data_IF_700581524275
#
_entry.id   IF_700581524275
#
_cell.length_a   1.000
_cell.length_b   1.000
_cell.length_c   1.000
_cell.angle_alpha   90.00
_cell.angle_beta   90.00
_cell.angle_gamma   90.00
#
_symmetry.space_group_name_H-M   'P 1'
#
loop_
_entity.id
_entity.type
_entity.pdbx_description
1 polymer ?
#
# COMPACT_ATOMS: atom_id res chain seq x y z
N UNK A 1 17.31 -19.20 20.61
CA UNK A 1 17.39 -18.19 21.68
C UNK A 1 16.30 -17.03 20.79
N UNK A 2 15.43 -16.74 22.01
CA UNK A 2 14.27 -15.69 21.22
C UNK A 2 14.88 -14.43 20.69
N UNK A 3 14.40 -14.10 19.51
CA UNK A 3 13.97 -12.45 19.05
C UNK A 3 12.52 -12.37 19.53
N UNK A 4 12.07 -11.62 20.27
CA UNK A 4 10.80 -11.23 20.37
C UNK A 4 10.07 -10.35 19.59
N UNK A 5 9.03 -10.98 18.76
CA UNK A 5 8.49 -9.88 17.56
C UNK A 5 8.44 -8.28 18.39
N UNK A 6 9.21 -7.53 17.24
CA UNK A 6 9.42 -5.92 17.55
C UNK A 6 8.01 -5.56 17.75
N UNK A 7 7.70 -4.75 18.76
CA UNK A 7 6.10 -4.56 18.91
C UNK A 7 6.35 -3.35 18.50
N UNK A 8 6.15 -3.56 17.01
CA UNK A 8 5.42 -2.58 16.10
C UNK A 8 5.07 -1.65 16.62
N UNK A 9 4.89 0.25 16.74
CA UNK A 9 3.29 0.70 17.48
C UNK A 9 3.18 1.21 16.10
N UNK A 10 1.92 1.23 15.76
CA UNK A 10 0.93 1.52 14.91
C UNK A 10 1.16 2.87 13.99
N UNK A 11 1.09 3.18 13.08
CA UNK A 11 1.73 4.38 12.17
C UNK A 11 0.60 5.50 12.21
N UNK A 12 0.51 6.85 11.95
CA UNK A 12 -0.24 7.80 11.93
C UNK A 12 -0.62 8.52 10.97
N UNK A 13 -1.40 8.99 10.20
CA UNK A 13 -1.55 10.15 9.65
C UNK A 13 -1.37 11.58 9.58
N UNK A 14 -0.52 12.23 8.73
CA UNK A 14 0.29 13.44 9.22
C UNK A 14 -0.55 14.58 8.59
N UNK A 15 -1.31 14.15 7.39
CA UNK A 15 -1.99 15.33 6.68
C UNK A 15 -3.28 15.68 7.11
N UNK A 16 -3.97 16.01 8.17
CA UNK A 16 -4.91 16.22 8.50
C UNK A 16 -4.88 18.16 8.88
N UNK A 17 -5.82 18.94 8.13
CA UNK A 17 -6.51 20.28 9.06
C UNK A 17 -6.89 21.41 8.42
N UNK A 18 -7.84 21.64 8.83
CA UNK A 18 -9.25 22.38 8.49
C UNK A 18 -8.35 23.95 7.97
N UNK A 19 -7.23 24.10 7.95
CA UNK A 19 -6.92 25.71 7.64
C UNK A 19 -5.68 25.36 6.56
N UNK A 20 -5.23 23.94 6.21
CA UNK A 20 -4.45 24.41 4.99
C UNK A 20 -4.33 25.07 4.03
N UNK A 21 -4.01 24.87 3.20
CA UNK A 21 -3.73 25.32 1.51
C UNK A 21 -4.56 24.23 0.76
N UNK A 22 -5.43 24.38 -0.42
CA UNK A 22 -6.00 23.75 -0.63
C UNK A 22 -5.32 23.76 -2.39
N UNK A 23 -5.18 22.86 -3.23
CA UNK A 23 -5.16 22.55 -4.52
C UNK A 23 -6.10 23.75 -4.93
N UNK A 24 -6.35 24.61 -6.11
CA UNK A 24 -7.21 24.90 -6.75
C UNK A 24 -7.42 25.07 -8.13
N UNK A 25 -8.65 25.43 -8.66
CA UNK A 25 -8.56 25.05 -10.30
C UNK A 25 -8.26 26.22 -10.92
N UNK A 26 -8.69 26.40 -11.99
CA UNK A 26 -8.28 27.20 -13.16
C UNK A 26 -8.83 28.92 -12.92
N UNK A 27 -9.84 28.91 -11.83
CA UNK A 27 -11.11 29.67 -11.60
C UNK A 27 -10.83 29.94 -10.25
N UNK A 28 -9.88 29.28 -9.14
CA UNK A 28 -9.71 29.57 -8.28
C UNK A 28 -10.61 28.73 -6.81
N UNK A 29 -11.37 27.95 -8.10
CA UNK A 29 -12.24 27.39 -6.86
C UNK A 29 -11.26 25.77 -5.61
N UNK A 30 -11.52 26.02 -4.53
CA UNK A 30 -10.71 24.56 -4.23
C UNK A 30 -11.23 23.36 -5.12
N UNK A 31 -10.74 22.18 -5.15
CA UNK A 31 -10.88 20.82 -5.89
C UNK A 31 -10.97 19.99 -4.43
N UNK A 32 -12.32 20.09 -4.60
CA UNK A 32 -12.88 18.57 -3.87
C UNK A 32 -12.52 17.07 -4.80
N UNK A 33 -12.11 16.06 -3.41
CA UNK A 33 -11.40 14.87 -3.50
C UNK A 33 -13.60 14.16 -3.19
N UNK A 34 -14.13 14.14 -4.23
CA UNK A 34 -15.83 13.24 -4.18
C UNK A 34 -15.73 12.66 -3.59
N UNK A 35 -14.86 11.24 -3.67
CA UNK A 35 -14.91 10.33 -2.90
C UNK A 35 -15.03 10.54 -1.04
N UNK A 36 -14.52 11.40 -0.67
CA UNK A 36 -13.72 11.53 0.90
C UNK A 36 -15.04 13.09 0.98
N UNK A 37 -15.51 13.75 0.01
CA UNK A 37 -16.43 15.13 0.62
C UNK A 37 -14.91 15.90 1.00
N UNK A 38 -13.86 15.60 0.67
CA UNK A 38 -12.48 16.79 0.97
C UNK A 38 -12.16 17.63 0.32
N UNK A 39 -10.73 18.27 0.69
CA UNK A 39 -10.44 19.37 -0.81
C UNK A 39 -8.81 18.81 -0.77
N UNK A 40 -8.19 18.41 -1.81
CA UNK A 40 -7.08 18.28 -1.64
C UNK A 40 -6.07 19.18 -1.42
N UNK A 41 -5.26 18.83 -0.47
CA UNK A 41 -4.47 19.77 0.21
C UNK A 41 -3.49 19.94 -1.46
N UNK A 42 -2.75 21.56 -0.89
CA UNK A 42 -1.57 21.81 -1.98
C UNK A 42 -0.01 21.36 -1.18
N UNK A 43 0.38 20.92 -2.11
CA UNK A 43 1.57 20.43 -1.50
C UNK A 43 3.04 21.20 -2.08
N UNK A 44 2.59 22.14 -3.07
CA UNK A 44 3.37 22.96 -3.61
C UNK A 44 3.82 24.39 -2.38
N UNK A 45 2.68 24.49 -1.52
CA UNK A 45 2.81 25.42 -0.77
C UNK A 45 3.68 25.21 0.49
N UNK A 46 4.80 26.24 0.72
CA UNK A 46 5.81 25.78 1.51
C UNK A 46 5.20 25.68 3.08
N UNK A 47 4.27 26.34 3.47
CA UNK A 47 3.45 26.35 4.95
C UNK A 47 3.10 25.12 5.61
N UNK A 48 2.09 23.95 4.04
CA UNK A 48 1.60 23.00 4.33
C UNK A 48 2.84 21.68 4.63
N UNK A 49 4.22 21.88 3.69
CA UNK A 49 5.17 21.27 3.67
C UNK A 49 5.78 21.61 5.24
N UNK A 50 6.07 22.75 5.21
CA UNK A 50 6.77 23.44 6.73
C UNK A 50 6.10 22.34 7.93
N UNK A 51 4.80 22.33 8.07
CA UNK A 51 3.87 21.84 9.18
C UNK A 51 3.42 20.20 8.64
N UNK A 52 3.68 19.59 7.54
CA UNK A 52 3.98 18.25 7.49
C UNK A 52 4.89 17.83 7.98
N UNK A 53 5.87 17.94 7.73
CA UNK A 53 7.65 18.03 8.39
C UNK A 53 7.41 18.03 9.54
N UNK A 54 6.60 19.12 9.98
CA UNK A 54 7.18 19.46 12.05
C UNK A 54 5.96 18.21 12.84
N UNK A 55 5.15 17.52 11.73
CA UNK A 55 4.46 16.53 12.27
C UNK A 55 4.92 15.09 12.19
N UNK A 56 5.58 15.43 11.52
CA UNK A 56 6.60 14.08 11.08
C UNK A 56 7.58 13.26 12.22
N UNK A 57 8.29 14.78 12.36
CA UNK A 57 9.27 14.83 13.38
C UNK A 57 8.39 15.03 15.09
N UNK A 58 7.57 15.68 15.35
CA UNK A 58 6.46 15.02 16.30
C UNK A 58 6.17 13.53 16.48
N UNK A 59 5.73 13.09 15.63
CA UNK A 59 5.47 11.47 16.01
C UNK A 59 6.66 10.89 16.24
N UNK A 60 7.81 11.17 15.90
CA UNK A 60 9.13 10.59 15.59
C UNK A 60 9.47 10.54 17.05
N UNK A 61 9.64 12.40 17.36
CA UNK A 61 9.97 12.27 18.74
C UNK A 61 9.06 11.76 20.17
N UNK A 62 8.03 11.75 19.88
CA UNK A 62 6.32 11.11 20.90
C UNK A 62 7.13 9.94 21.15
N UNK A 63 7.80 8.82 20.54
CA UNK A 63 8.31 7.58 20.65
C UNK A 63 7.24 7.03 20.95
N UNK A 64 5.81 6.88 20.76
CA UNK A 64 4.47 6.43 20.78
C UNK A 64 4.54 5.85 18.88
N UNK A 65 5.28 5.97 18.02
CA UNK A 65 4.70 5.18 16.82
C UNK A 65 6.36 5.36 16.14
N UNK A 66 6.18 4.18 15.34
CA UNK A 66 8.02 4.26 15.02
C UNK A 66 7.73 4.74 13.31
N UNK A 67 7.00 4.84 12.57
CA UNK A 67 6.55 5.75 11.20
C UNK A 67 5.20 6.39 11.44
N UNK A 68 5.20 6.84 9.41
CA UNK A 68 4.39 7.10 9.09
C UNK A 68 3.95 6.76 8.29
N UNK A 69 2.09 6.78 7.59
CA UNK A 69 1.92 6.46 6.37
C UNK A 69 1.08 7.74 5.86
N UNK A 70 1.95 7.62 4.20
CA UNK A 70 1.36 8.66 3.66
C UNK A 70 0.24 8.28 2.86
N UNK A 71 -1.17 8.91 2.66
CA UNK A 71 -1.98 7.83 1.82
C UNK A 71 -2.00 8.95 0.98
N UNK A 72 -2.48 8.32 -0.53
CA UNK A 72 -2.38 8.95 -1.64
C UNK A 72 -1.54 9.36 -2.05
N UNK A 73 -0.59 8.64 -2.34
CA UNK A 73 1.14 9.20 -2.89
C UNK A 73 1.57 8.79 -4.65
N UNK A 74 0.27 8.33 -5.06
CA UNK A 74 0.60 7.99 -6.48
C UNK A 74 0.26 9.33 -7.58
N UNK A 75 1.24 9.45 -8.38
CA UNK A 75 0.94 10.55 -9.64
C UNK A 75 0.29 10.42 -10.21
N UNK A 76 -0.12 9.36 -10.73
CA UNK A 76 -1.80 9.79 -11.31
C UNK A 76 -3.15 10.24 -10.64
N UNK A 77 -3.19 9.83 -9.37
CA UNK A 77 -4.39 10.18 -8.42
C UNK A 77 -5.31 11.53 -8.81
N UNK A 78 -3.75 12.79 -9.24
CA UNK A 78 -4.06 14.22 -8.82
C UNK A 78 -4.32 13.68 -10.85
N UNK A 79 -4.30 13.43 -11.81
CA UNK A 79 -4.59 13.33 -13.06
C UNK A 79 -5.82 12.65 -12.80
N UNK A 80 -6.47 12.02 -12.49
CA UNK A 80 -7.56 11.54 -12.91
C UNK A 80 -8.68 11.60 -11.92
N UNK A 81 -8.23 12.40 -10.91
CA UNK A 81 -9.61 13.12 -9.98
C UNK A 81 -9.55 14.51 -10.17
N UNK A 82 -8.35 15.09 -10.68
CA UNK A 82 -8.33 16.69 -11.06
C UNK A 82 -7.95 16.99 -11.62
N UNK A 83 -8.17 16.20 -13.39
CA UNK A 83 -7.92 16.88 -14.27
C UNK A 83 -6.91 17.51 -14.59
N UNK A 84 -7.45 18.69 -16.08
CA UNK A 84 -5.91 19.15 -16.85
C UNK A 84 -5.84 20.76 -15.76
N UNK A 85 -6.76 20.66 -14.48
CA UNK A 85 -6.55 22.09 -14.20
C UNK A 85 -5.10 22.42 -13.62
N UNK A 86 -4.30 21.08 -12.87
CA UNK A 86 -3.06 20.86 -12.57
C UNK A 86 -2.49 20.75 -13.27
N UNK A 87 -0.86 20.77 -13.02
CA UNK A 87 0.41 20.59 -13.86
C UNK A 87 0.85 18.88 -12.56
N UNK A 88 0.15 17.55 -13.06
CA UNK A 88 0.62 16.76 -11.82
C UNK A 88 1.88 16.58 -11.59
N UNK A 89 2.63 16.88 -12.94
CA UNK A 89 4.16 16.98 -12.49
C UNK A 89 4.71 17.85 -11.34
N UNK A 90 4.06 19.12 -11.23
CA UNK A 90 4.42 19.93 -10.51
C UNK A 90 4.21 19.57 -9.04
N UNK A 91 3.14 18.85 -8.74
CA UNK A 91 2.61 18.10 -7.31
C UNK A 91 3.38 16.92 -7.02
N UNK A 92 3.36 16.06 -8.08
CA UNK A 92 4.87 15.19 -7.70
C UNK A 92 6.10 15.71 -7.10
N UNK A 93 7.24 16.95 -7.88
CA UNK A 93 8.24 17.36 -7.19
C UNK A 93 7.92 17.44 -5.73
N UNK A 94 6.74 18.08 -5.70
CA UNK A 94 6.47 18.88 -4.20
C UNK A 94 6.23 17.56 -3.08
N UNK A 95 5.75 17.05 -3.45
CA UNK A 95 5.79 15.91 -2.59
C UNK A 95 6.68 14.73 -2.42
N UNK A 96 7.73 14.51 -3.69
CA UNK A 96 8.67 14.34 -3.27
C UNK A 96 10.08 15.15 -2.68
N UNK A 97 9.97 16.56 -2.88
CA UNK A 97 10.50 17.64 -1.79
C UNK A 97 10.43 16.92 -0.68
N UNK A 98 9.33 16.84 -0.07
CA UNK A 98 8.45 17.09 0.66
C UNK A 98 8.63 15.72 1.89
N UNK A 99 8.86 14.64 1.31
CA UNK A 99 9.44 12.93 1.01
C UNK A 99 10.87 13.32 1.66
N UNK A 100 11.91 14.01 1.40
CA UNK A 100 12.73 14.30 1.17
C UNK A 100 13.32 15.12 2.71
N UNK A 101 12.63 15.95 2.70
CA UNK A 101 12.64 16.79 4.17
C UNK A 101 12.44 15.65 4.58
N UNK A 102 11.04 15.55 4.86
CA UNK A 102 10.98 14.16 5.86
C UNK A 102 11.94 13.57 6.76
N UNK A 103 12.35 12.67 5.67
CA UNK A 103 13.56 11.71 5.49
C UNK A 103 14.79 12.24 6.15
N UNK A 104 14.84 13.39 5.99
CA UNK A 104 16.25 14.06 6.54
C UNK A 104 15.97 14.82 7.75
N UNK A 105 14.47 14.71 8.35
CA UNK A 105 14.47 15.12 9.75
C UNK A 105 14.11 14.27 10.69
N UNK A 106 13.87 13.04 10.23
CA UNK A 106 13.55 11.90 11.07
C UNK A 106 14.52 10.76 11.32
N UNK A 107 15.39 10.90 10.62
CA UNK A 107 16.67 9.78 10.57
C UNK A 107 16.00 8.46 9.48
N UNK A 108 16.95 7.96 9.52
CA UNK A 108 17.47 6.34 8.76
C UNK A 108 16.43 5.15 9.38
N UNK A 109 15.92 5.56 10.79
CA UNK A 109 15.85 4.55 11.56
C UNK A 109 13.60 4.85 11.56
N UNK A 110 13.24 5.79 11.20
CA UNK A 110 11.74 5.95 11.29
C UNK A 110 11.53 5.53 10.18
N UNK A 111 9.97 4.46 10.43
CA UNK A 111 9.51 3.61 9.37
C UNK A 111 8.40 4.68 8.58
N UNK A 112 8.88 5.24 6.91
CA UNK A 112 7.59 6.11 6.04
C UNK A 112 7.02 4.89 5.32
N UNK A 113 5.65 4.77 4.96
CA UNK A 113 5.19 3.76 4.39
C UNK A 113 4.40 5.06 3.05
N UNK A 114 4.38 4.28 2.14
CA UNK A 114 3.26 5.30 1.38
C UNK A 114 2.34 4.43 0.34
N UNK A 115 0.78 4.87 0.61
CA UNK A 115 0.09 4.29 -0.48
C UNK A 115 -0.02 4.78 -2.12
N UNK A 116 0.48 3.59 -2.81
CA UNK A 116 0.88 3.62 -4.18
C UNK A 116 -0.17 3.48 -4.95
N UNK A 117 -1.19 2.85 -4.37
CA UNK A 117 -2.33 1.73 -5.17
C UNK A 117 -1.94 0.65 -5.52
N UNK A 118 -1.91 0.56 -6.89
CA UNK A 118 -0.73 -0.28 -7.64
C UNK A 118 -0.13 -0.31 -8.03
N UNK A 119 0.59 0.73 -8.07
CA UNK A 119 1.87 1.33 -9.21
C UNK A 119 3.10 1.70 -8.04
N UNK A 120 4.40 1.21 -9.04
CA UNK A 120 5.69 1.78 -8.71
C UNK A 120 5.79 3.19 -8.37
N UNK A 121 6.94 3.17 -7.14
CA UNK A 121 7.35 4.69 -6.87
C UNK A 121 9.01 4.68 -6.94
N UNK A 122 9.32 4.60 -7.81
CA UNK A 122 10.72 4.60 -8.03
C UNK A 122 11.78 6.15 -7.39
N UNK A 123 10.91 7.01 -7.62
CA UNK A 123 11.71 8.58 -7.14
C UNK A 123 11.51 8.65 -5.70
N UNK A 124 10.40 7.87 -5.07
CA UNK A 124 10.16 7.78 -3.37
C UNK A 124 10.88 6.66 -2.76
N UNK A 125 11.62 5.87 -3.51
CA UNK A 125 12.41 4.62 -3.16
C UNK A 125 13.47 4.72 -2.48
N UNK A 126 14.30 5.52 -2.73
CA UNK A 126 15.15 6.09 -1.20
C UNK A 126 14.36 6.56 0.01
N UNK A 127 13.84 6.76 0.22
CA UNK A 127 13.37 7.26 0.96
C UNK A 127 12.17 6.69 2.00
N UNK A 128 11.64 5.67 1.64
CA UNK A 128 10.78 4.66 1.91
C UNK A 128 10.84 3.52 2.23
N UNK A 129 10.08 2.48 3.56
CA UNK A 129 10.69 1.28 3.73
C UNK A 129 9.55 0.52 3.31
N UNK A 130 7.97 1.10 2.61
CA UNK A 130 7.11 0.47 2.13
C UNK A 130 6.03 0.99 1.26
N UNK A 131 5.34 0.36 0.80
CA UNK A 131 4.12 0.86 0.48
C UNK A 131 2.67 0.50 0.49
N UNK A 132 1.85 0.78 0.71
CA UNK A 132 0.52 0.07 1.01
C UNK A 132 0.16 -0.13 -1.03
N UNK A 133 -0.22 -1.36 -1.13
CA UNK A 133 -0.31 -1.57 -2.29
C UNK A 133 -2.00 -1.82 -2.58
N UNK A 134 -2.77 -0.49 -2.87
CA UNK A 134 -4.39 -0.76 -2.55
C UNK A 134 -4.89 -1.06 -3.92
N UNK A 135 -5.73 -2.26 -4.06
CA UNK A 135 -6.27 -3.00 -4.81
C UNK A 135 -7.81 -2.11 -5.57
N UNK A 136 -7.86 -2.38 -6.56
CA UNK A 136 -9.42 -2.31 -6.97
C UNK A 136 -9.77 -2.93 -7.97
N UNK A 137 -11.00 -4.11 -7.89
CA UNK A 137 -11.34 -5.00 -9.01
C UNK A 137 -11.76 -4.36 -10.41
N UNK A 138 -11.98 -4.53 -11.30
CA UNK A 138 -12.49 -3.73 -12.51
C UNK A 138 -13.70 -3.93 -12.58
N UNK A 139 -14.78 -2.84 -12.56
CA UNK A 139 -16.08 -2.23 -12.39
C UNK A 139 -16.97 -3.04 -13.53
N UNK A 140 -16.45 -3.42 -14.48
CA UNK A 140 -16.90 -3.67 -15.64
C UNK A 140 -17.45 -5.26 -15.80
N UNK A 141 -15.87 -5.75 -15.05
CA UNK A 141 -16.44 -7.49 -15.14
C UNK A 141 -16.55 -8.17 -14.15
N UNK A 142 -16.60 -6.72 -12.85
CA UNK A 142 -16.97 -7.97 -11.53
C UNK A 142 -15.66 -8.43 -10.86
N UNK A 143 -14.44 -9.04 -11.27
CA UNK A 143 -13.09 -9.24 -10.92
C UNK A 143 -11.78 -8.64 -11.17
N UNK A 144 -10.90 -9.24 -11.13
CA UNK A 144 -9.63 -8.90 -11.04
C UNK A 144 -8.84 -9.36 -12.78
N UNK A 145 -8.56 -8.85 -13.58
CA UNK A 145 -7.76 -9.76 -14.83
C UNK A 145 -6.60 -9.98 -14.89
N UNK A 146 -6.43 -10.82 -15.39
CA UNK A 146 -5.03 -11.66 -15.45
C UNK A 146 -3.69 -10.57 -15.04
N UNK A 147 -4.06 -9.74 -16.56
CA UNK A 147 -3.35 -8.13 -16.18
C UNK A 147 -2.85 -7.67 -15.43
N UNK A 148 -4.02 -7.78 -14.42
CA UNK A 148 -4.34 -6.90 -13.02
C UNK A 148 -3.15 -7.43 -11.94
N UNK A 149 -3.56 -8.66 -12.13
CA UNK A 149 -2.72 -9.53 -10.82
C UNK A 149 -1.21 -9.49 -11.33
N UNK A 150 -1.06 -9.96 -13.03
CA UNK A 150 0.74 -9.47 -13.30
C UNK A 150 1.21 -8.01 -12.34
N UNK A 151 0.34 -6.79 -12.61
CA UNK A 151 0.50 -5.37 -12.61
C UNK A 151 0.64 -5.53 -11.27
N UNK A 152 -0.11 -6.33 -10.32
CA UNK A 152 -0.03 -6.27 -8.61
C UNK A 152 1.01 -7.03 -8.24
N UNK A 153 1.72 -8.16 -8.73
CA UNK A 153 2.68 -9.09 -8.30
C UNK A 153 3.79 -8.35 -8.89
N UNK A 154 4.10 -7.97 -10.00
CA UNK A 154 5.22 -6.95 -10.93
C UNK A 154 5.57 -6.00 -9.61
N UNK A 155 4.49 -5.21 -9.12
CA UNK A 155 4.76 -4.15 -8.01
C UNK A 155 4.84 -4.47 -6.95
N UNK A 156 4.52 -5.83 -6.44
CA UNK A 156 5.27 -6.25 -4.93
C UNK A 156 6.25 -6.09 -4.77
N UNK A 157 6.93 -6.97 -5.97
CA UNK A 157 7.96 -7.56 -5.83
C UNK A 157 9.08 -6.57 -6.28
N UNK A 158 8.61 -5.32 -6.94
CA UNK A 158 9.71 -4.57 -7.26
C UNK A 158 9.92 -3.71 -5.86
N UNK A 159 8.67 -3.35 -4.82
CA UNK A 159 8.78 -2.52 -3.91
C UNK A 159 9.63 -3.14 -2.94
N UNK A 160 9.47 -4.64 -2.80
CA UNK A 160 10.52 -5.67 -1.92
C UNK A 160 11.75 -5.00 -2.07
N UNK A 161 12.68 -5.04 -3.34
CA UNK A 161 13.81 -5.09 -4.24
C UNK A 161 14.17 -3.58 -4.14
N UNK A 162 13.28 -2.28 -4.28
CA UNK A 162 13.78 -1.30 -4.34
C UNK A 162 13.77 -0.47 -2.71
N UNK A 163 12.73 -1.17 -1.80
CA UNK A 163 12.69 0.02 -0.71
C UNK A 163 13.72 -0.06 0.19
N UNK A 164 13.98 0.79 1.48
CA UNK A 164 14.62 0.69 2.60
C UNK A 164 14.40 -0.27 3.48
N UNK A 165 15.53 -0.95 3.99
CA UNK A 165 14.84 -1.84 5.02
C UNK A 165 14.57 -1.46 6.31
N UNK A 166 13.69 -1.52 7.06
CA UNK A 166 13.14 -3.14 6.97
C UNK A 166 11.86 -3.35 5.75
N UNK A 167 11.75 -4.07 4.81
CA UNK A 167 10.88 -3.72 3.83
C UNK A 167 9.51 -4.08 4.78
N UNK A 168 8.51 -3.50 4.15
CA UNK A 168 6.79 -3.65 5.13
C UNK A 168 6.06 -3.32 3.74
N UNK A 169 6.01 -3.69 3.01
CA UNK A 169 4.82 -3.70 1.85
C UNK A 169 3.52 -4.97 1.98
N UNK A 170 2.75 -3.68 2.10
CA UNK A 170 0.96 -4.30 2.83
C UNK A 170 0.64 -4.49 1.06
N UNK A 171 0.03 -5.81 1.23
CA UNK A 171 -1.25 -5.75 -0.02
C UNK A 171 -2.53 -5.60 0.24
N UNK A 172 -3.16 -5.04 0.27
CA UNK A 172 -4.94 -4.81 0.00
C UNK A 172 -5.69 -5.26 -1.33
N UNK A 173 -6.50 -6.18 -1.04
CA UNK A 173 -7.12 -7.11 -2.07
C UNK A 173 -8.38 -6.42 -1.67
N UNK A 174 -9.69 -6.42 -2.84
CA UNK A 174 -11.12 -6.27 -2.36
C UNK A 174 -12.02 -7.49 -3.21
N UNK A 175 -12.43 -7.59 -2.28
CA UNK A 175 -14.05 -8.50 -2.76
C UNK A 175 -14.93 -8.00 -3.42
N UNK A 176 -16.29 -8.60 -3.53
CA UNK A 176 -17.68 -8.14 -3.98
C UNK A 176 -18.29 -7.53 -2.56
N UNK A 177 -18.41 -6.65 -2.57
CA UNK A 177 -19.41 -5.75 -1.83
C UNK A 177 -20.86 -6.21 -1.26
N UNK A 178 -21.24 -6.53 -2.54
CA UNK A 178 -23.10 -7.03 -2.49
C UNK A 178 -22.64 -8.24 -2.21
N UNK A 179 -21.60 -8.96 -1.72
CA UNK A 179 -21.74 -10.89 -1.07
C UNK A 179 -21.11 -10.95 0.63
N UNK A 180 -21.72 -11.98 1.23
CA UNK A 180 -21.32 -11.88 2.41
C UNK A 180 -19.74 -12.01 2.21
N UNK A 181 -18.82 -12.02 3.63
CA UNK A 181 -17.62 -12.12 3.23
C UNK A 181 -17.25 -14.08 3.60
N UNK A 182 -17.82 -14.32 3.55
CA UNK A 182 -17.99 -15.76 3.47
C UNK A 182 -18.48 -16.73 2.21
N UNK A 183 -18.72 -16.11 1.33
CA UNK A 183 -18.81 -16.23 -0.10
C UNK A 183 -17.71 -16.83 -0.57
N UNK A 184 -18.18 -18.34 -1.34
CA UNK A 184 -17.50 -18.87 -2.34
C UNK A 184 -16.17 -17.84 -3.04
N UNK A 185 -16.81 -17.05 -3.42
CA UNK A 185 -16.02 -15.87 -4.19
C UNK A 185 -15.45 -14.96 -3.54
N UNK A 186 -15.42 -14.26 -2.21
CA UNK A 186 -14.93 -13.85 -1.10
C UNK A 186 -13.72 -14.38 -0.48
N UNK A 187 -14.25 -15.66 -0.52
CA UNK A 187 -12.93 -16.56 0.40
C UNK A 187 -12.14 -17.11 -1.02
N UNK A 188 -12.24 -17.07 -1.95
CA UNK A 188 -11.44 -17.10 -3.18
C UNK A 188 -10.33 -16.15 -3.37
N UNK A 189 -11.06 -14.97 -3.24
CA UNK A 189 -9.87 -13.97 -3.39
C UNK A 189 -9.15 -13.51 -2.57
N UNK A 190 -9.78 -13.51 -1.48
CA UNK A 190 -8.91 -13.84 0.04
C UNK A 190 -7.72 -14.29 -0.03
N UNK A 191 -7.98 -15.73 -0.51
CA UNK A 191 -7.38 -16.64 -0.26
C UNK A 191 -5.76 -16.22 -1.56
N UNK A 192 -6.04 -15.79 -2.96
CA UNK A 192 -5.79 -14.94 -3.54
C UNK A 192 -4.45 -13.86 -3.04
N UNK A 193 -5.19 -13.45 -2.81
CA UNK A 193 -4.24 -11.99 -1.90
C UNK A 193 -3.44 -12.46 -0.67
N UNK A 194 -4.02 -13.35 -0.58
CA UNK A 194 -3.04 -13.90 0.91
C UNK A 194 -1.88 -14.59 0.49
N UNK A 195 -1.97 -15.33 -0.64
CA UNK A 195 -1.18 -16.37 -1.15
C UNK A 195 -0.12 -15.67 -2.04
N UNK A 196 -0.46 -14.58 -2.72
CA UNK A 196 0.18 -13.83 -3.44
C UNK A 196 1.40 -12.89 -2.52
N UNK A 197 0.70 -12.19 -1.69
CA UNK A 197 1.30 -11.67 -0.55
C UNK A 197 2.54 -12.77 -0.14
N UNK A 198 1.98 -13.48 0.60
CA UNK A 198 3.00 -14.63 1.17
C UNK A 198 4.17 -15.16 0.23
N UNK A 199 3.63 -15.44 -1.09
CA UNK A 199 5.21 -16.01 -2.22
C UNK A 199 5.41 -14.41 -2.98
N UNK A 200 5.04 -13.61 -2.70
CA UNK A 200 5.50 -12.20 -3.44
C UNK A 200 6.60 -11.30 -1.99
N UNK A 201 5.97 -11.57 -1.38
CA UNK A 201 6.63 -10.73 -0.07
C UNK A 201 6.34 -11.18 1.15
N UNK A 202 6.54 -10.42 2.32
CA UNK A 202 6.44 -11.22 3.99
C UNK A 202 5.31 -11.14 4.38
N UNK A 203 4.23 -11.12 3.72
CA UNK A 203 2.59 -11.33 4.33
C UNK A 203 1.87 -10.57 4.42
N UNK A 204 2.49 -8.55 4.62
CA UNK A 204 1.65 -7.90 4.76
C UNK A 204 0.44 -7.68 4.40
N UNK A 205 -1.10 -8.66 4.54
CA UNK A 205 -1.95 -8.88 3.66
C UNK A 205 -3.37 -7.93 4.57
N UNK A 206 -4.14 -7.28 3.57
CA UNK A 206 -5.51 -6.29 4.15
C UNK A 206 -6.26 -7.09 2.96
N UNK A 207 -7.53 -7.81 3.67
CA UNK A 207 -8.54 -8.02 2.61
C UNK A 207 -10.05 -7.17 3.16
N UNK A 208 -11.01 -6.46 2.21
CA UNK A 208 -11.85 -6.07 1.76
C UNK A 208 -13.28 -6.67 1.38
N UNK A 209 -14.21 -7.13 2.55
CA UNK A 209 -15.35 -7.50 2.17
C UNK A 209 -16.48 -7.56 2.36
N UNK A 210 -16.88 -6.41 3.08
CA UNK A 210 -17.89 -6.26 3.83
C UNK A 210 -18.70 -5.18 2.69
N UNK A 211 -20.57 -5.36 2.61
CA UNK A 211 -21.12 -5.35 2.16
C UNK A 211 -21.15 -3.61 1.17
N UNK A 212 -20.86 -2.77 2.36
CA UNK A 212 -20.48 -1.32 1.67
C UNK A 212 -19.42 -1.34 0.97
N UNK A 213 -18.33 -1.85 1.13
CA UNK A 213 -16.95 -1.73 0.84
C UNK A 213 -15.81 -0.52 1.43
N UNK A 214 -16.85 -0.28 2.37
CA UNK A 214 -16.37 0.43 3.76
C UNK A 214 -15.13 0.60 4.61
N UNK A 215 -14.34 -0.32 4.07
CA UNK A 215 -12.99 -0.57 4.60
C UNK A 215 -13.02 -1.84 5.93
N UNK A 216 -14.62 -2.47 5.48
CA UNK A 216 -14.76 -3.45 6.27
C UNK A 216 -13.55 -4.51 6.32
N UNK A 217 -13.03 -4.89 7.64
CA UNK A 217 -11.99 -6.52 6.79
C UNK A 217 -12.57 -7.13 8.21
N UNK A 218 -12.55 -8.74 7.41
CA UNK A 218 -12.92 -10.07 9.03
C UNK A 218 -12.08 -10.65 8.80
N UNK A 219 -11.94 -11.14 9.58
CA UNK A 219 -10.87 -12.29 9.85
C UNK A 219 -11.53 -13.64 9.44
N UNK A 220 -10.39 -13.97 8.58
CA UNK A 220 -10.77 -15.51 7.56
C UNK A 220 -10.29 -17.01 8.71
N UNK A 221 -10.58 -17.65 8.66
CA UNK A 221 -10.27 -19.32 9.52
C UNK A 221 -8.95 -19.39 8.71
N UNK A 222 -8.70 -19.28 7.56
CA UNK A 222 -7.69 -19.59 6.62
C UNK A 222 -6.40 -18.64 7.36
N UNK A 223 -6.28 -17.52 7.76
CA UNK A 223 -5.26 -16.80 8.31
C UNK A 223 -4.93 -17.45 9.72
N UNK A 224 -5.65 -18.28 10.67
CA UNK A 224 -5.10 -18.56 11.60
C UNK A 224 -4.22 -20.05 11.98
N UNK A 225 -3.71 -20.60 10.31
CA UNK A 225 -2.97 -21.02 10.01
C UNK A 225 -1.26 -20.21 10.51
N UNK A 226 -0.87 -21.24 11.40
CA UNK A 226 0.71 -20.78 11.46
C UNK A 226 1.65 -21.30 10.82
N UNK A 227 2.43 -20.32 9.80
CA UNK A 227 2.76 -20.91 8.74
C UNK A 227 4.62 -20.52 9.15
N UNK A 228 4.81 -19.86 10.26
CA UNK A 228 5.94 -19.67 11.09
C UNK A 228 6.97 -18.87 10.37
N UNK A 229 8.05 -19.18 9.77
CA UNK A 229 8.62 -17.83 9.15
C UNK A 229 9.03 -18.66 7.93
N UNK A 230 9.53 -17.59 6.58
CA UNK A 230 9.87 -18.23 5.44
C UNK A 230 11.17 -18.84 5.69
N UNK A 231 11.77 -19.72 4.92
CA UNK A 231 12.95 -20.60 4.41
C UNK A 231 13.47 -20.08 3.57
N UNK A 232 14.90 -19.46 4.10
CA UNK A 232 15.32 -18.88 2.91
C UNK A 232 15.64 -17.23 2.90
N UNK A 233 15.85 -16.46 2.46
CA UNK A 233 15.83 -15.12 2.14
C UNK A 233 14.97 -14.35 1.00
N UNK A 234 15.29 -13.46 0.49
CA UNK A 234 14.29 -12.40 -0.25
C UNK A 234 14.69 -13.14 -2.27
N UNK A 235 15.32 -13.75 -2.01
CA UNK A 235 15.90 -14.78 -3.43
C UNK A 235 14.31 -16.07 -3.40
N UNK A 236 13.76 -16.38 -2.30
CA UNK A 236 12.60 -17.46 -2.41
C UNK A 236 11.03 -16.59 -2.91
N UNK A 237 11.56 -16.01 -2.98
CA UNK A 237 10.55 -14.62 -3.53
C UNK A 237 9.69 -15.16 -4.77
N UNK A 238 8.29 -14.81 -5.25
CA UNK A 238 8.17 -15.39 -6.50
C UNK A 238 8.96 -16.35 -7.40
N UNK A 239 9.50 -17.54 -6.36
CA UNK A 239 9.78 -19.13 -7.27
C UNK A 239 8.67 -19.62 -7.84
N UNK A 240 8.66 -19.61 -9.20
CA UNK A 240 7.82 -20.72 -10.14
C UNK A 240 8.06 -22.25 -9.37
N UNK A 241 6.55 -22.97 -9.36
CA UNK A 241 6.66 -24.15 -8.99
C UNK A 241 6.60 -24.99 -10.01
N UNK A 242 7.45 -25.89 -10.24
CA UNK A 242 8.02 -26.90 -11.64
C UNK A 242 7.93 -26.11 -12.49
N UNK A 243 7.80 -24.65 -13.22
CA UNK A 243 8.45 -24.08 -13.97
C UNK A 243 7.15 -23.46 -14.74
N UNK A 244 6.15 -23.59 -14.08
CA UNK A 244 4.94 -23.25 -14.84
C UNK A 244 4.62 -21.72 -14.23
N UNK A 245 3.96 -21.26 -15.55
CA UNK A 245 3.99 -19.89 -15.16
C UNK A 245 2.92 -19.74 -14.55
N UNK A 246 3.12 -18.14 -13.47
CA UNK A 246 2.03 -17.82 -12.81
C UNK A 246 1.33 -18.91 -11.65
N UNK A 247 2.28 -19.64 -11.16
CA UNK A 247 1.94 -20.82 -10.15
C UNK A 247 3.04 -20.87 -9.05
N UNK A 248 3.23 -20.15 -8.27
CA UNK A 248 4.14 -19.82 -7.10
C UNK A 248 4.41 -20.74 -5.68
N UNK A 249 5.03 -21.44 -5.79
CA UNK A 249 5.72 -21.17 -3.94
C UNK A 249 6.31 -20.89 -3.48
N UNK A 250 6.57 -20.69 -2.08
CA UNK A 250 7.18 -20.27 -0.67
C UNK A 250 7.01 -21.29 0.29
N UNK A 251 8.62 -21.51 0.59
CA UNK A 251 8.40 -22.39 1.91
C UNK A 251 8.41 -22.04 3.37
N UNK A 252 7.81 -22.23 4.24
CA UNK A 252 8.02 -21.71 5.70
C UNK A 252 8.07 -23.24 6.33
N UNK A 253 8.84 -22.50 7.86
CA UNK A 253 9.28 -23.63 8.71
C UNK A 253 7.79 -24.27 8.85
N UNK A 254 6.92 -23.97 9.31
CA UNK A 254 5.52 -25.01 9.40
C UNK A 254 4.92 -25.07 8.45
N UNK A 255 5.26 -25.46 7.06
CA UNK A 255 4.36 -25.17 5.41
C UNK A 255 4.64 -24.66 4.75
N UNK A 256 3.92 -24.54 3.64
CA UNK A 256 3.86 -23.80 2.03
C UNK A 256 2.97 -23.08 1.92
N UNK A 257 3.46 -21.99 0.99
CA UNK A 257 1.95 -20.66 0.91
C UNK A 257 2.56 -21.51 -0.92
N UNK A 258 1.47 -21.30 -1.35
CA UNK A 258 0.89 -21.66 -3.03
C UNK A 258 -0.06 -20.71 -3.79
N UNK A 259 0.75 -19.84 -4.31
CA UNK A 259 -0.09 -19.07 -5.23
C UNK A 259 -0.18 -19.56 -6.72
N UNK A 260 -1.48 -19.64 -7.38
CA UNK A 260 -1.90 -19.84 -8.34
C UNK A 260 -2.44 -18.73 -9.07
N UNK A 261 -1.85 -18.19 -9.90
CA UNK A 261 -1.94 -16.54 -10.70
C UNK A 261 -3.17 -17.27 -11.81
N UNK A 262 -3.21 -18.53 -12.25
CA UNK A 262 -3.71 -19.39 -13.20
C UNK A 262 -4.91 -19.87 -13.08
N UNK A 263 -5.97 -19.54 -12.93
CA UNK A 263 -7.37 -19.78 -12.54
C UNK A 263 -7.82 -19.58 -13.77
N UNK A 264 -7.45 -20.33 -15.18
CA UNK A 264 -8.22 -21.05 -16.05
C UNK A 264 -9.29 -22.36 -15.13
N UNK A 265 -10.52 -21.10 -14.49
CA UNK A 265 -11.64 -21.99 -14.53
C UNK A 265 -12.56 -22.18 -15.52
#
# INVERSE_FOLDING_TARGET
MLTKPIPHKLVRNVATGKNLPRLRDASGNRIENQESGTFFIDFTHPEVQDLTVQRAIAVAECGLYDGIFLDLWHPRILVDRVGKDIDPNVEVEAKLLLLKRIREAVGDEFLILINTVRWKAPRSAPYVNGSFIETEWDPKIGFYTRERLIQIEDTLLWSEENYREPQINCLGGMGIGTEHPDSATNRHWMRVFTTMSLTHSDGYVLYNSGPDMSHEHYWYDFWNADLGRPVGGDETKAQFYEGIDGLFIREYTNGWAVYNRSGTA
#
